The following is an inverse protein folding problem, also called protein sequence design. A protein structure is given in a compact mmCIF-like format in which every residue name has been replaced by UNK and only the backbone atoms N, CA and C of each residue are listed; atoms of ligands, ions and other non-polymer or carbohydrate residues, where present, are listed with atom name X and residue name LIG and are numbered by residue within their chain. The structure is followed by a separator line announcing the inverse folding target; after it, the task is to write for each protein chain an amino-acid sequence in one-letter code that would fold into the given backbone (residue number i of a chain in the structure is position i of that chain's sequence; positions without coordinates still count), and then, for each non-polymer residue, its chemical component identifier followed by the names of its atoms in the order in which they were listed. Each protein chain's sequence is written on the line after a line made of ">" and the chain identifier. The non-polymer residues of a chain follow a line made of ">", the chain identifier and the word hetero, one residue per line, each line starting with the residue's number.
data_IF_831423589855
#
_entry.id   IF_831423589855
#
_cell.length_a   1.000
_cell.length_b   1.000
_cell.length_c   1.000
_cell.angle_alpha   90.00
_cell.angle_beta   90.00
_cell.angle_gamma   90.00
#
_symmetry.space_group_name_H-M   'P 1'
#
loop_
_entity.id
_entity.type
_entity.pdbx_description
1 polymer ?
#
# COMPACT_ATOMS: atom_id res chain seq x y z
N UNK A 1 21.19 11.53 5.54
CA UNK A 1 21.84 10.75 4.43
C UNK A 1 21.35 9.78 4.10
N UNK A 2 21.64 8.88 5.48
CA UNK A 2 20.70 7.71 5.54
C UNK A 2 19.34 7.59 5.22
N UNK A 3 18.75 8.61 5.63
CA UNK A 3 17.11 8.43 5.86
C UNK A 3 16.66 8.52 4.23
N UNK A 4 17.52 8.93 3.38
CA UNK A 4 17.08 8.44 1.60
C UNK A 4 17.01 7.08 1.61
N UNK A 5 18.76 6.08 2.13
CA UNK A 5 18.27 4.74 1.73
C UNK A 5 17.26 4.41 2.57
N UNK A 6 17.08 5.03 3.86
CA UNK A 6 15.98 3.95 4.52
C UNK A 6 14.93 3.54 3.92
N UNK A 7 14.87 5.33 3.11
CA UNK A 7 12.95 5.19 2.30
C UNK A 7 13.46 5.00 0.70
N UNK A 8 13.72 4.13 0.31
CA UNK A 8 14.21 4.04 -0.86
C UNK A 8 12.84 3.15 -1.58
N UNK A 9 12.58 1.89 -0.93
CA UNK A 9 11.43 0.82 -1.28
C UNK A 9 10.16 1.76 -1.18
N UNK A 10 10.19 2.39 0.31
CA UNK A 10 8.91 2.93 0.35
C UNK A 10 8.71 3.86 -0.76
N UNK A 11 9.52 4.63 -0.84
CA UNK A 11 9.86 5.63 -1.93
C UNK A 11 8.58 4.80 -3.44
N UNK A 12 9.37 3.91 -3.74
CA UNK A 12 8.90 3.25 -4.79
C UNK A 12 8.19 2.48 -4.80
N UNK A 13 7.34 2.11 -3.74
CA UNK A 13 6.09 1.30 -3.65
C UNK A 13 5.06 2.41 -3.81
N UNK A 14 5.45 3.88 -3.11
CA UNK A 14 4.57 5.08 -3.29
C UNK A 14 4.21 5.73 -4.68
N UNK A 15 5.48 5.72 -4.86
CA UNK A 15 5.38 5.21 -6.96
C UNK A 15 4.59 4.67 -7.43
N UNK A 16 4.52 3.35 -6.99
CA UNK A 16 3.58 2.29 -7.91
C UNK A 16 2.27 2.35 -7.27
N UNK A 17 2.07 2.98 -6.27
CA UNK A 17 0.57 2.82 -6.13
C UNK A 17 -0.21 4.10 -6.98
N UNK A 18 0.93 5.55 -6.93
CA UNK A 18 0.26 6.60 -7.96
C UNK A 18 0.02 6.38 -9.41
N UNK A 19 0.82 5.37 -9.77
CA UNK A 19 1.35 4.94 -11.38
C UNK A 19 -0.01 3.63 -11.53
N UNK A 20 -0.67 3.51 -10.57
CA UNK A 20 -1.46 2.56 -10.85
C UNK A 20 -3.08 3.43 -11.16
N UNK A 21 -3.99 2.75 -11.81
CA UNK A 21 -4.99 2.84 -12.51
C UNK A 21 -5.71 1.51 -12.02
N UNK A 22 -7.62 2.13 -12.07
CA UNK A 22 -8.69 1.15 -11.52
C UNK A 22 -8.73 0.83 -12.75
N UNK A 23 -9.94 0.26 -13.12
CA UNK A 23 -10.54 -0.41 -13.82
C UNK A 23 -10.85 0.38 -15.10
N UNK A 24 -11.78 2.13 -14.13
CA UNK A 24 -12.48 2.89 -15.16
C UNK A 24 -11.26 4.01 -15.47
N UNK A 25 -10.23 4.18 -15.57
CA UNK A 25 -8.97 5.02 -15.73
C UNK A 25 -8.94 5.91 -14.94
N UNK A 26 -9.16 5.77 -13.46
CA UNK A 26 -9.00 6.75 -12.38
C UNK A 26 -7.16 6.59 -11.99
N UNK A 27 -6.58 7.65 -11.54
CA UNK A 27 -5.43 7.32 -11.66
C UNK A 27 -4.96 7.03 -10.39
N UNK A 28 -3.95 6.54 -9.71
CA UNK A 28 -3.42 6.14 -8.34
C UNK A 28 -3.61 7.39 -7.36
N UNK A 29 -2.85 8.37 -7.64
CA UNK A 29 -3.21 9.70 -6.87
C UNK A 29 -4.60 9.61 -7.07
N UNK A 30 -5.76 9.95 -7.81
CA UNK A 30 -7.43 9.62 -7.57
C UNK A 30 -7.49 9.11 -6.43
N UNK A 31 -7.12 7.52 -6.26
CA UNK A 31 -7.54 6.62 -5.43
C UNK A 31 -7.18 6.98 -4.30
N UNK A 32 -5.61 7.66 -4.17
CA UNK A 32 -5.29 7.57 -2.89
C UNK A 32 -6.54 9.41 -2.22
N UNK A 33 -6.71 10.20 -2.62
CA UNK A 33 -7.24 10.34 -2.40
C UNK A 33 -8.70 10.39 -1.60
N UNK A 34 -9.52 9.48 -2.82
CA UNK A 34 -10.45 9.25 -1.94
C UNK A 34 -10.62 7.91 -0.63
N UNK A 35 -9.38 7.56 -0.78
CA UNK A 35 -8.46 6.78 0.95
C UNK A 35 -8.25 7.56 1.93
N UNK A 36 -8.66 9.29 1.84
CA UNK A 36 -7.81 9.96 2.50
C UNK A 36 -6.36 9.42 3.07
N UNK A 37 -5.55 8.84 2.15
CA UNK A 37 -4.69 8.75 2.04
C UNK A 37 -3.32 9.75 3.68
N UNK A 38 -2.69 9.23 4.77
CA UNK A 38 -2.21 10.57 5.02
C UNK A 38 -1.00 9.59 5.66
N UNK A 39 0.30 10.29 6.35
CA UNK A 39 1.24 9.95 6.78
C UNK A 39 1.86 8.89 6.77
N UNK A 40 2.29 9.10 5.88
CA UNK A 40 3.19 7.62 5.23
C UNK A 40 4.48 7.56 5.44
N UNK A 41 5.30 6.59 5.66
CA UNK A 41 5.97 5.91 6.34
C UNK A 41 7.03 4.73 6.23
N UNK A 42 8.17 4.59 6.07
CA UNK A 42 8.51 3.25 6.09
C UNK A 42 9.66 3.21 5.71
N UNK A 43 10.46 1.95 5.57
CA UNK A 43 12.46 1.94 5.72
C UNK A 43 12.17 0.75 4.89
N UNK A 44 13.44 1.08 4.08
CA UNK A 44 13.93 -0.14 3.30
C UNK A 44 14.88 -1.17 4.09
N UNK A 45 14.65 -2.48 3.69
CA UNK A 45 15.14 -3.27 4.94
C UNK A 45 15.55 -5.09 4.03
N UNK A 46 16.38 -5.68 4.58
CA UNK A 46 16.83 -6.37 3.97
C UNK A 46 16.91 -7.50 4.96
N UNK A 47 15.95 -7.80 6.05
CA UNK A 47 15.23 -8.72 6.93
C UNK A 47 15.21 -10.21 6.07
N UNK A 48 14.52 -10.95 6.57
CA UNK A 48 13.57 -12.21 5.82
C UNK A 48 12.71 -11.70 5.53
N UNK A 49 12.05 -10.75 5.76
CA UNK A 49 10.32 -10.94 5.41
C UNK A 49 10.33 -9.86 4.29
N UNK A 50 11.54 -9.19 4.11
CA UNK A 50 11.04 -8.37 2.82
C UNK A 50 12.58 -7.95 2.56
N UNK A 51 12.41 -6.73 1.52
CA UNK A 51 13.11 -5.69 1.16
C UNK A 51 12.95 -4.26 2.11
N UNK A 52 11.53 -4.07 2.45
CA UNK A 52 11.23 -3.15 3.02
C UNK A 52 9.45 -2.76 2.73
N UNK A 53 8.97 -1.84 3.24
CA UNK A 53 7.39 -1.55 3.46
C UNK A 53 7.69 -0.14 3.43
N UNK A 54 5.98 0.14 3.18
CA UNK A 54 5.41 1.52 3.16
C UNK A 54 4.08 1.32 4.10
N UNK A 55 4.28 1.98 4.96
CA UNK A 55 2.56 2.17 5.76
C UNK A 55 1.87 3.43 5.64
N UNK A 56 0.86 3.58 5.47
CA UNK A 56 0.22 4.41 5.40
C UNK A 56 -1.22 4.48 6.39
N UNK A 57 -1.69 5.65 6.51
CA UNK A 57 -3.20 5.65 7.01
C UNK A 57 -4.40 6.11 6.02
N UNK A 58 -5.57 5.39 6.53
CA UNK A 58 -6.33 5.48 5.51
C UNK A 58 -8.49 5.67 5.95
N UNK A 59 -8.98 6.28 5.20
CA UNK A 59 -10.28 6.40 6.29
C UNK A 59 -10.92 6.85 5.06
N UNK A 60 -11.43 5.03 4.20
CA UNK A 60 -11.98 4.86 3.15
C UNK A 60 -13.59 4.48 3.56
N UNK A 61 -14.63 4.31 2.70
CA UNK A 61 -16.05 3.88 2.85
C UNK A 61 -16.25 2.83 3.30
N UNK A 62 -15.01 1.42 3.12
CA UNK A 62 -14.97 0.03 3.54
C UNK A 62 -14.49 0.00 4.89
N UNK A 63 -12.75 0.22 4.85
CA UNK A 63 -11.95 0.50 5.58
C UNK A 63 -11.32 1.65 6.15
N UNK A 64 -11.31 1.92 7.41
CA UNK A 64 -10.70 2.76 8.25
C UNK A 64 -9.43 2.85 9.13
N UNK A 65 -7.95 3.05 9.00
CA UNK A 65 -7.17 2.09 9.76
C UNK A 65 -5.74 2.15 9.17
N UNK A 66 -4.95 1.56 9.00
CA UNK A 66 -3.39 1.49 8.87
C UNK A 66 -3.54 0.58 7.12
N UNK A 67 -2.68 0.92 6.31
CA UNK A 67 -2.11 -0.01 5.38
C UNK A 67 -1.02 0.14 5.06
N UNK A 68 -0.50 -1.51 5.63
CA UNK A 68 1.26 -1.47 4.93
C UNK A 68 1.34 -2.42 3.81
N UNK A 69 2.43 -2.11 3.04
CA UNK A 69 2.32 -2.77 1.65
C UNK A 69 4.02 -3.05 2.08
N UNK A 70 4.35 -4.54 2.31
CA UNK A 70 5.94 -4.53 1.95
C UNK A 70 6.33 -5.50 1.12
N UNK A 71 7.49 -4.92 0.04
CA UNK A 71 7.93 -5.68 -0.79
C UNK A 71 8.72 -6.98 -0.70
N UNK A 72 8.10 -8.22 -1.57
CA UNK A 72 9.37 -9.35 -0.77
C UNK A 72 10.14 -9.36 -1.52
N UNK A 73 11.11 -10.61 -1.75
CA UNK A 73 12.53 -10.69 -1.84
C UNK A 73 11.90 -11.26 -3.66
N UNK A 74 10.97 -11.75 -4.18
CA UNK A 74 10.17 -12.15 -4.59
C UNK A 74 10.16 -11.58 -6.16
N UNK A 75 9.98 -9.76 -5.79
CA UNK A 75 9.52 -8.94 -5.68
C UNK A 75 7.63 -8.42 -5.83
N UNK A 76 7.14 -9.21 -5.29
CA UNK A 76 5.85 -9.30 -5.26
C UNK A 76 5.56 -9.13 -3.84
N UNK A 77 4.19 -8.03 -3.55
CA UNK A 77 4.18 -7.24 -2.80
C UNK A 77 3.14 -8.26 -1.57
N UNK A 78 2.81 -8.05 -0.04
CA UNK A 78 1.77 -8.40 0.96
C UNK A 78 1.47 -7.01 1.36
N UNK A 79 0.16 -7.11 1.49
CA UNK A 79 -0.58 -6.24 1.73
C UNK A 79 -1.61 -6.47 3.28
N UNK A 80 -1.27 -5.65 4.26
CA UNK A 80 -1.55 -5.76 5.53
C UNK A 80 -2.89 -4.63 5.81
N UNK A 81 -3.64 -4.71 6.19
CA UNK A 81 -4.79 -3.95 6.35
C UNK A 81 -5.34 -4.30 8.10
N UNK A 82 -4.61 -2.86 8.59
CA UNK A 82 -4.55 -3.24 10.00
C UNK A 82 -4.97 -1.99 11.36
N UNK A 83 -6.36 -2.29 11.73
CA UNK A 83 -7.45 -1.56 12.40
C UNK A 83 -6.51 -0.85 13.48
N UNK A 84 -7.14 0.55 13.61
CA UNK A 84 -7.08 1.36 14.57
C UNK A 84 -6.26 0.77 16.04
N UNK A 85 -6.84 -0.30 16.33
CA UNK A 85 -6.78 -1.22 17.46
C UNK A 85 -5.56 -1.91 17.29
N UNK A 86 -4.93 -1.85 16.71
CA UNK A 86 -3.73 -2.59 16.38
C UNK A 86 -3.72 -4.22 15.44
N UNK A 87 -5.43 -4.33 15.22
CA UNK A 87 -5.22 -5.69 15.17
C UNK A 87 -5.25 -5.99 13.57
N UNK A 88 -4.47 -6.77 12.91
CA UNK A 88 -4.88 -7.07 11.51
C UNK A 88 -5.93 -7.92 11.30
N UNK A 89 -6.38 -7.14 9.89
CA UNK A 89 -7.81 -7.87 9.58
C UNK A 89 -7.78 -8.68 8.62
N UNK A 90 -7.05 -8.55 7.74
CA UNK A 90 -7.11 -9.01 6.56
C UNK A 90 -5.26 -8.46 5.63
N UNK A 91 -4.73 -9.86 5.19
CA UNK A 91 -3.35 -9.61 4.75
C UNK A 91 -3.76 -10.65 3.18
N UNK A 92 -3.11 -10.14 2.09
CA UNK A 92 -2.98 -10.35 1.19
C UNK A 92 -1.60 -10.52 0.29
N UNK A 93 -1.96 -11.73 -0.09
CA UNK A 93 -0.10 -12.25 -0.69
C UNK A 93 0.42 -12.45 -1.92
N UNK A 94 1.38 -12.18 -2.68
CA UNK A 94 1.24 -12.26 -4.37
C UNK A 94 0.85 -11.42 -4.80
N UNK A 95 0.95 -9.85 -4.34
CA UNK A 95 0.25 -8.88 -5.28
C UNK A 95 1.17 -8.09 -6.10
N UNK A 96 0.91 -7.58 -7.47
CA UNK A 96 1.60 -7.66 -8.71
C UNK A 96 2.23 -5.83 -8.28
N UNK A 97 2.91 -5.22 -8.71
CA UNK A 97 3.10 -4.00 -8.64
C UNK A 97 2.17 -3.17 -9.35
N UNK A 98 2.06 -3.44 -10.44
CA UNK A 98 0.48 -2.98 -11.20
C UNK A 98 -0.46 -3.16 -10.89
N UNK A 99 -0.94 -3.87 -9.69
CA UNK A 99 -2.30 -4.05 -8.87
C UNK A 99 -2.36 -3.17 -7.80
N UNK A 100 -1.15 -3.13 -7.39
CA UNK A 100 -0.94 -2.15 -5.91
C UNK A 100 -2.63 -1.65 -5.63
N UNK A 101 -2.79 -0.08 -6.15
CA UNK A 101 -3.82 0.89 -6.28
C UNK A 101 -5.03 0.16 -6.26
N UNK A 102 -5.52 -1.12 -7.33
CA UNK A 102 -6.62 -1.20 -7.27
C UNK A 102 -6.84 -2.33 -6.35
N UNK A 103 -6.17 -2.98 -5.64
CA UNK A 103 -6.27 -3.58 -4.54
C UNK A 103 -6.56 -3.25 -3.55
N UNK A 104 -5.66 -2.39 -3.23
CA UNK A 104 -5.75 -1.91 -2.05
C UNK A 104 -7.82 -0.64 -1.75
N UNK A 105 -7.66 0.02 -3.02
CA UNK A 105 -8.96 0.26 -3.47
C UNK A 105 -10.19 -0.31 -3.02
N UNK A 106 -10.22 -1.71 -3.77
CA UNK A 106 -11.44 -2.65 -3.57
C UNK A 106 -11.35 -2.74 -2.08
N UNK A 107 -10.65 -2.84 -1.16
CA UNK A 107 -10.33 -3.48 0.54
C UNK A 107 -10.98 -1.90 1.36
N UNK A 108 -10.24 -0.89 0.56
CA UNK A 108 -11.15 0.70 1.17
C UNK A 108 -11.82 1.51 0.69
N UNK A 109 -12.00 1.41 -0.05
CA UNK A 109 -12.86 2.56 -0.73
C UNK A 109 -14.32 1.70 -1.84
N UNK A 110 -13.61 1.00 -2.71
CA UNK A 110 -14.76 0.56 -3.84
C UNK A 110 -14.74 -0.47 -3.92
N UNK A 111 -15.64 -2.01 -3.67
CA UNK A 111 -15.68 -2.95 -3.78
C UNK A 111 -15.65 -3.68 -5.10
N UNK A 112 -16.36 -2.40 -5.90
CA UNK A 112 -16.33 -3.24 -7.78
C UNK A 112 -15.34 -2.51 -9.00
N UNK A 113 -14.47 -2.32 -7.85
CA UNK A 113 -12.85 -2.11 -8.69
C UNK A 113 -12.23 -3.14 -8.61
N UNK A 114 -12.40 -3.71 -9.74
CA UNK A 114 -11.95 -5.16 -10.33
C UNK A 114 -10.97 -5.11 -11.69
#
# INVERSE_FOLDING_TARGET
>A
RGSKMENYVANTILAQIKCGQDSHGNSGSHMMMCWAFQNPWGKTSDNDEGRGFLEFTVDGALFAGQVKVTLGWDDLYMIEFIETNGNCITVLHEIYFDDLANVIDRNVENPKNV
#
